data_IF_585773856612
#
_entry.id   IF_585773856612
#
_cell.length_a   1.000
_cell.length_b   1.000
_cell.length_c   1.000
_cell.angle_alpha   90.00
_cell.angle_beta   90.00
_cell.angle_gamma   90.00
#
_symmetry.space_group_name_H-M   'P 1'
#
loop_
_entity.id
_entity.type
_entity.pdbx_description
1 polymer ?
#
# COMPACT_ATOMS: atom_id res chain seq x y z
N UNK A 1 -17.06 37.05 5.47
CA UNK A 1 -16.75 37.44 7.28
C UNK A 1 -15.12 38.04 7.10
N UNK A 2 -15.39 38.20 8.26
CA UNK A 2 -13.70 39.01 8.84
C UNK A 2 -13.02 37.64 9.20
N UNK A 3 -11.38 37.42 8.27
CA UNK A 3 -10.60 36.52 8.22
C UNK A 3 -10.43 35.78 10.26
N UNK A 4 -10.48 34.51 10.14
CA UNK A 4 -10.30 34.14 12.23
C UNK A 4 -9.18 33.25 11.65
N UNK A 5 -8.30 33.34 12.96
CA UNK A 5 -7.57 32.24 13.29
C UNK A 5 -8.09 30.64 12.96
N UNK A 6 -7.72 30.03 12.64
CA UNK A 6 -7.62 28.86 11.86
C UNK A 6 -8.16 28.21 13.46
N UNK A 7 -7.28 28.19 14.88
CA UNK A 7 -7.60 27.84 16.40
C UNK A 7 -9.01 28.69 16.49
N UNK A 8 -9.27 29.82 16.51
CA UNK A 8 -10.50 29.93 17.10
C UNK A 8 -11.68 30.23 16.33
N UNK A 9 -11.54 29.65 15.08
CA UNK A 9 -13.12 28.94 14.10
C UNK A 9 -12.78 27.41 14.34
N UNK A 10 -11.94 26.62 14.47
CA UNK A 10 -12.30 25.49 15.00
C UNK A 10 -13.00 25.08 16.24
N UNK A 11 -12.56 26.19 17.35
CA UNK A 11 -12.84 26.22 18.75
C UNK A 11 -14.40 26.84 18.50
N UNK A 12 -15.22 27.54 17.98
CA UNK A 12 -16.48 28.11 17.73
C UNK A 12 -16.68 27.03 17.11
N UNK A 13 -16.80 25.98 15.96
CA UNK A 13 -17.35 25.69 15.24
C UNK A 13 -18.41 24.58 15.66
N UNK A 14 -19.71 24.37 15.67
CA UNK A 14 -20.42 23.25 16.31
C UNK A 14 -20.39 22.60 15.21
N UNK A 15 -19.97 21.04 15.60
CA UNK A 15 -19.69 19.64 14.84
C UNK A 15 -20.92 19.43 14.20
N UNK A 16 -21.63 20.25 14.94
CA UNK A 16 -23.33 19.09 14.09
C UNK A 16 -23.32 19.76 12.72
N UNK A 17 -22.64 20.96 12.42
CA UNK A 17 -22.84 21.42 11.20
C UNK A 17 -21.32 21.34 10.00
N UNK A 18 -21.23 20.45 10.59
CA UNK A 18 -19.94 19.63 9.34
C UNK A 18 -20.55 18.98 8.35
N UNK A 19 -20.09 19.08 7.01
CA UNK A 19 -18.85 19.15 6.79
C UNK A 19 -18.97 20.69 6.38
N UNK A 20 -18.09 21.75 6.42
CA UNK A 20 -18.06 23.18 6.60
C UNK A 20 -17.14 23.39 4.83
N UNK A 21 -16.85 24.51 4.60
CA UNK A 21 -15.81 24.76 3.64
C UNK A 21 -14.90 26.33 3.75
N UNK A 22 -13.85 25.87 3.94
CA UNK A 22 -13.39 27.09 4.80
C UNK A 22 -11.80 27.40 3.36
N UNK A 23 -11.73 28.62 3.48
CA UNK A 23 -11.10 29.68 2.23
C UNK A 23 -9.79 30.13 3.09
N UNK A 24 -8.17 29.57 2.72
CA UNK A 24 -7.19 30.21 3.27
C UNK A 24 -7.07 31.35 3.03
N UNK A 25 -7.10 32.18 4.11
CA UNK A 25 -6.97 34.15 3.47
C UNK A 25 -5.29 34.43 4.23
N UNK A 26 -4.52 33.70 5.02
CA UNK A 26 -3.38 34.08 5.39
C UNK A 26 -2.35 33.11 5.73
N UNK A 27 -0.95 33.15 6.15
CA UNK A 27 -0.49 32.28 6.02
C UNK A 27 -0.07 31.25 4.59
N UNK A 28 1.17 30.68 5.27
CA UNK A 28 1.73 29.77 4.08
C UNK A 28 2.43 28.36 4.83
N UNK A 29 2.17 27.30 4.39
CA UNK A 29 2.59 26.37 5.20
C UNK A 29 3.75 25.52 3.81
N UNK A 30 4.62 24.95 3.78
CA UNK A 30 5.35 24.34 3.31
C UNK A 30 5.83 23.04 3.64
N UNK A 31 5.51 22.27 2.51
CA UNK A 31 6.30 20.57 2.56
C UNK A 31 7.33 20.54 3.01
N UNK A 32 8.17 19.82 4.03
CA UNK A 32 9.21 19.61 4.70
C UNK A 32 9.63 20.91 5.78
N UNK A 33 8.60 21.71 6.01
CA UNK A 33 8.58 22.76 7.16
C UNK A 33 8.69 22.20 8.20
N UNK A 34 9.17 22.69 9.60
CA UNK A 34 9.59 22.04 11.30
C UNK A 34 8.11 21.30 11.83
N UNK A 35 6.96 21.90 11.06
CA UNK A 35 5.42 21.65 11.56
C UNK A 35 4.80 20.55 10.98
N UNK A 36 5.71 19.41 9.60
CA UNK A 36 5.41 18.31 9.01
C UNK A 36 3.99 17.94 9.96
N UNK A 37 2.74 17.49 9.28
CA UNK A 37 1.18 17.80 9.53
C UNK A 37 1.09 15.99 9.99
N UNK A 38 1.52 15.62 10.62
CA UNK A 38 1.41 13.81 11.60
C UNK A 38 1.34 12.99 10.33
N UNK A 39 2.49 12.91 9.38
CA UNK A 39 3.16 11.81 8.08
C UNK A 39 2.19 12.39 7.03
N UNK A 40 0.83 13.42 7.13
CA UNK A 40 0.94 13.69 5.60
C UNK A 40 1.14 15.14 5.20
N UNK A 41 2.18 15.39 4.34
CA UNK A 41 3.06 15.99 3.33
C UNK A 41 2.00 17.18 2.78
N UNK A 42 1.21 18.16 2.98
CA UNK A 42 0.70 19.29 2.89
C UNK A 42 1.44 20.52 2.80
N UNK A 43 0.93 21.59 1.62
CA UNK A 43 1.10 22.54 1.29
C UNK A 43 -0.11 23.45 1.29
N UNK A 44 -0.10 24.74 2.02
CA UNK A 44 -1.43 25.51 2.23
C UNK A 44 -1.05 27.42 1.71
N UNK A 45 -2.01 27.43 0.89
CA UNK A 45 -1.52 29.07 0.31
C UNK A 45 -3.01 29.54 0.35
N UNK A 46 -2.45 30.55 0.44
CA UNK A 46 -3.56 31.68 0.21
C UNK A 46 -4.58 31.28 -0.74
N UNK A 47 -5.90 31.08 -0.76
CA UNK A 47 -7.09 31.06 -1.81
C UNK A 47 -7.31 29.13 -1.82
N UNK A 48 -6.38 28.69 -0.85
CA UNK A 48 -6.74 27.23 -1.32
C UNK A 48 -8.13 27.21 -0.04
N UNK A 49 -8.89 25.99 -0.81
CA UNK A 49 -10.00 25.73 -0.07
C UNK A 49 -10.01 24.35 0.71
N UNK A 50 -10.17 24.41 1.71
CA UNK A 50 -10.45 23.03 2.68
C UNK A 50 -11.61 22.75 3.29
N UNK A 51 -12.52 21.75 2.88
CA UNK A 51 -13.58 21.00 3.03
C UNK A 51 -13.28 20.35 4.70
N UNK A 52 -13.20 20.67 5.70
CA UNK A 52 -13.60 19.92 7.16
C UNK A 52 -14.60 19.05 6.83
N UNK A 53 -14.61 17.74 7.42
CA UNK A 53 -15.35 16.89 7.46
C UNK A 53 -15.51 16.20 9.10
N UNK A 54 -14.45 16.66 9.92
CA UNK A 54 -14.67 16.23 11.09
C UNK A 54 -13.59 16.68 12.05
N UNK A 55 -13.89 17.10 13.29
CA UNK A 55 -13.18 17.37 14.53
C UNK A 55 -12.88 16.40 15.47
N UNK A 56 -11.74 16.09 15.66
CA UNK A 56 -11.29 15.66 17.10
C UNK A 56 -10.82 16.51 18.40
N UNK A 57 -10.74 16.11 19.62
CA UNK A 57 -9.96 16.68 20.56
C UNK A 57 -8.65 16.16 20.87
N UNK A 58 -7.31 16.54 20.60
CA UNK A 58 -6.56 15.78 19.86
C UNK A 58 -5.42 15.66 21.73
N UNK A 59 -5.51 17.02 22.25
CA UNK A 59 -4.83 17.45 23.40
C UNK A 59 -5.15 18.79 24.20
N UNK A 60 -5.28 18.60 25.41
CA UNK A 60 -5.35 20.09 25.99
C UNK A 60 -4.26 20.19 26.66
N UNK A 61 -3.62 22.01 26.31
CA UNK A 61 -2.51 22.21 26.83
C UNK A 61 -3.11 23.38 27.85
N UNK A 62 -2.69 22.63 29.39
CA UNK A 62 -3.22 23.84 30.76
C UNK A 62 -1.92 24.99 30.73
N UNK A 63 -2.02 25.37 30.75
CA UNK A 63 -0.69 26.99 31.47
C UNK A 63 -1.05 27.40 32.41
N UNK A 64 -0.13 27.45 33.44
CA UNK A 64 -0.24 27.83 34.95
C UNK A 64 -0.18 29.27 34.64
N UNK A 65 -1.45 30.05 35.32
CA UNK A 65 -1.45 31.60 35.09
C UNK A 65 -0.33 31.91 36.85
N UNK A 66 0.33 31.58 37.12
CA UNK A 66 0.97 32.34 37.91
C UNK A 66 2.59 31.73 37.71
N UNK A 67 2.58 30.51 37.10
CA UNK A 67 4.18 30.30 36.56
C UNK A 67 4.29 30.20 35.05
N UNK A 68 3.23 30.69 34.45
CA UNK A 68 3.26 30.17 32.99
C UNK A 68 3.64 28.73 32.59
N UNK A 69 4.11 27.99 33.54
CA UNK A 69 4.37 26.51 33.21
C UNK A 69 3.27 25.96 32.09
N UNK A 70 3.43 25.31 31.05
CA UNK A 70 2.60 24.35 30.28
C UNK A 70 2.99 22.98 30.59
N UNK A 71 1.57 22.19 30.80
CA UNK A 71 1.23 20.27 30.92
C UNK A 71 0.45 19.83 29.85
N UNK A 72 0.51 19.25 28.88
CA UNK A 72 -0.35 18.53 27.83
C UNK A 72 -1.36 17.35 28.70
N UNK A 73 -2.58 17.63 28.16
CA UNK A 73 -3.21 16.62 28.88
C UNK A 73 -3.67 16.08 27.81
N UNK A 74 -4.11 14.07 27.78
CA UNK A 74 -4.83 13.60 26.93
C UNK A 74 -6.00 13.61 27.04
N UNK A 75 -7.02 13.48 26.34
CA UNK A 75 -8.45 13.63 26.37
C UNK A 75 -9.46 12.67 27.12
N UNK A 76 -8.76 11.59 27.08
CA UNK A 76 -8.67 10.82 27.89
C UNK A 76 -8.11 11.37 29.73
N UNK A 77 -8.12 11.92 29.75
CA UNK A 77 -7.27 11.90 31.29
C UNK A 77 -8.44 12.27 32.48
N UNK A 78 -8.10 11.09 33.51
CA UNK A 78 -9.06 10.33 34.60
C UNK A 78 -7.88 11.39 35.91
N UNK A 79 -7.41 11.72 35.90
CA UNK A 79 -6.53 11.85 37.02
C UNK A 79 -5.85 11.15 38.00
N UNK A 80 -4.71 11.05 38.10
CA UNK A 80 -4.26 9.72 39.23
C UNK A 80 -5.04 9.62 40.25
N UNK A 81 -5.98 8.34 40.58
CA UNK A 81 -6.24 8.27 41.79
C UNK A 81 -5.11 7.53 42.76
N UNK A 82 -4.58 8.45 43.47
CA UNK A 82 -3.58 8.10 44.65
C UNK A 82 -4.32 8.51 45.95
N UNK A 83 -4.91 7.70 45.98
CA UNK A 83 -5.59 8.37 48.16
C UNK A 83 -4.42 7.27 48.94
N UNK A 84 -4.23 7.82 50.08
CA UNK A 84 -3.21 7.10 50.98
C UNK A 84 -4.19 5.85 51.57
N UNK A 85 -4.28 4.80 51.63
CA UNK A 85 -4.76 4.59 53.27
C UNK A 85 -4.39 5.24 54.57
N UNK A 86 -5.27 5.12 55.15
CA UNK A 86 -4.55 5.67 56.66
C UNK A 86 -5.02 4.32 57.85
N UNK A 87 -3.63 4.37 58.42
CA UNK A 87 -3.04 3.27 58.99
C UNK A 87 -4.31 2.85 59.83
N UNK A 88 -4.70 1.99 60.17
CA UNK A 88 -5.84 1.14 60.29
C UNK A 88 -5.77 1.28 61.88
N UNK A 89 -6.69 2.04 63.08
CA UNK A 89 -7.16 1.95 64.64
C UNK A 89 -7.84 0.64 65.02
N UNK A 90 -6.80 0.22 65.50
CA UNK A 90 -7.43 -1.29 65.93
C UNK A 90 -8.78 -1.21 66.75
N UNK A 91 -9.58 -2.05 66.36
CA UNK A 91 -10.45 -2.38 67.44
C UNK A 91 -10.99 -4.00 67.39
N UNK A 92 -10.68 -4.64 68.26
CA UNK A 92 -11.16 -5.22 69.57
C UNK A 92 -12.22 -6.18 68.68
N UNK A 93 -11.98 -7.24 68.50
CA UNK A 93 -13.36 -8.91 68.19
C UNK A 93 -14.41 -8.69 69.76
N UNK A 94 -15.18 -8.85 68.80
CA UNK A 94 -16.76 -9.56 69.93
C UNK A 94 -16.96 -10.30 68.90
N UNK A 95 -17.75 -11.17 69.36
CA UNK A 95 -18.30 -12.43 68.71
C UNK A 95 -19.93 -12.35 69.22
N UNK A 96 -20.45 -12.07 67.81
CA UNK A 96 -21.93 -12.93 67.44
C UNK A 96 -22.37 -13.05 66.44
N UNK A 97 -23.01 -13.73 65.14
CA UNK A 97 -22.74 -14.08 64.09
C UNK A 97 -23.41 -13.21 63.08
N UNK A 98 -23.40 -12.87 61.88
CA UNK A 98 -24.19 -13.21 60.45
C UNK A 98 -23.13 -12.50 59.27
N UNK A 99 -23.22 -13.17 58.26
CA UNK A 99 -22.62 -12.07 57.16
C UNK A 99 -23.76 -11.34 56.62
N UNK A 100 -23.54 -10.54 56.74
CA UNK A 100 -24.67 -8.95 55.94
C UNK A 100 -23.84 -8.56 54.27
N UNK A 101 -24.08 -8.97 53.26
CA UNK A 101 -23.51 -8.18 52.19
C UNK A 101 -23.66 -7.08 52.36
N UNK A 102 -23.01 -5.89 52.04
CA UNK A 102 -22.30 -4.46 52.08
C UNK A 102 -23.27 -4.50 50.95
N UNK A 103 -24.36 -3.53 50.26
CA UNK A 103 -25.44 -3.44 49.18
C UNK A 103 -24.78 -1.88 48.86
N UNK A 104 -23.65 -1.85 48.26
CA UNK A 104 -23.20 -0.93 46.95
C UNK A 104 -22.20 -1.15 46.09
N UNK A 105 -22.29 -1.65 44.98
CA UNK A 105 -21.76 -1.93 43.75
C UNK A 105 -22.54 -0.82 42.16
N UNK A 106 -22.32 0.48 42.89
CA UNK A 106 -22.78 1.59 41.97
C UNK A 106 -21.67 1.53 40.74
N UNK A 107 -21.98 1.97 39.85
CA UNK A 107 -21.10 2.03 38.50
C UNK A 107 -20.22 3.46 38.80
N UNK A 108 -19.20 3.31 38.41
CA UNK A 108 -18.46 4.52 38.69
C UNK A 108 -18.58 6.16 38.53
N UNK A 109 -19.46 6.94 38.45
CA UNK A 109 -19.59 8.44 37.71
C UNK A 109 -18.41 8.93 37.29
N UNK A 110 -18.40 9.21 36.40
CA UNK A 110 -16.98 10.43 35.53
C UNK A 110 -16.69 11.37 36.68
N UNK A 111 -15.18 11.39 37.50
CA UNK A 111 -15.44 11.62 38.77
C UNK A 111 -14.97 13.58 38.03
N UNK A 112 -15.54 14.61 38.35
CA UNK A 112 -15.17 15.85 37.25
C UNK A 112 -14.17 16.41 38.20
N UNK A 113 -13.29 16.61 37.11
CA UNK A 113 -11.99 17.18 38.16
C UNK A 113 -11.68 18.73 38.26
N UNK A 114 -12.36 19.04 37.36
CA UNK A 114 -12.14 20.50 36.64
C UNK A 114 -13.41 21.32 37.43
N UNK A 115 -13.19 22.53 37.95
CA UNK A 115 -14.04 23.48 38.61
C UNK A 115 -13.27 25.20 38.21
N UNK A 116 -14.24 26.09 37.83
CA UNK A 116 -14.46 27.74 37.64
C UNK A 116 -13.20 27.82 38.37
N UNK A 117 -12.37 29.21 38.50
CA UNK A 117 -11.54 29.30 39.03
C UNK A 117 -12.73 30.79 39.72
N UNK A 118 -13.03 31.44 40.74
CA UNK A 118 -13.86 32.04 41.81
C UNK A 118 -12.83 33.33 41.60
N UNK A 119 -13.82 34.52 40.97
CA UNK A 119 -12.83 36.25 40.77
C UNK A 119 -12.31 36.19 42.26
N UNK A 120 -11.11 36.68 42.28
CA UNK A 120 -10.58 37.70 43.09
C UNK A 120 -11.32 38.82 43.75
N UNK A 121 -12.04 38.50 44.93
CA UNK A 121 -12.95 39.79 45.28
C UNK A 121 -11.83 40.88 46.34
N UNK A 122 -11.99 41.96 46.42
CA UNK A 122 -11.15 42.93 46.98
C UNK A 122 -11.23 42.30 48.53
N UNK A 123 -10.06 42.18 48.97
CA UNK A 123 -9.35 41.99 50.48
C UNK A 123 -10.60 41.33 51.13
N UNK A 124 -9.80 40.65 52.05
CA UNK A 124 -9.72 40.66 54.07
C UNK A 124 -8.50 39.25 54.19
N UNK A 125 -7.98 39.35 55.18
CA UNK A 125 -6.97 38.64 56.12
C UNK A 125 -8.08 37.94 56.64
N UNK A 126 -7.11 36.97 57.19
CA UNK A 126 -7.46 35.45 57.69
C UNK A 126 -8.13 34.86 59.16
N UNK A 127 -8.99 34.49 59.38
CA UNK A 127 -9.67 33.37 60.26
C UNK A 127 -10.53 32.90 60.20
N UNK A 128 -10.96 31.48 60.37
CA UNK A 128 -12.34 31.26 60.12
C UNK A 128 -12.49 29.92 59.48
N UNK A 129 -12.96 28.62 60.19
CA UNK A 129 -13.36 27.65 59.63
C UNK A 129 -13.99 27.41 58.17
N UNK A 130 -13.38 26.62 57.23
CA UNK A 130 -14.12 26.45 55.91
C UNK A 130 -15.72 26.41 56.19
N UNK A 131 -16.25 27.22 55.85
CA UNK A 131 -17.41 27.81 55.20
C UNK A 131 -17.66 26.55 54.30
N UNK A 132 -18.90 25.30 53.97
CA UNK A 132 -18.46 24.41 53.15
C UNK A 132 -19.04 25.01 51.81
N UNK A 133 -17.92 25.27 51.04
CA UNK A 133 -18.79 25.57 49.68
C UNK A 133 -19.58 24.84 48.82
N UNK A 134 -19.95 25.89 48.18
CA UNK A 134 -21.21 24.70 47.36
C UNK A 134 -20.30 23.72 47.04
N UNK A 135 -21.61 22.53 46.26
CA UNK A 135 -21.14 21.36 46.05
C UNK A 135 -21.38 21.68 44.51
N UNK A 136 -20.55 21.99 43.79
CA UNK A 136 -20.52 21.98 42.85
C UNK A 136 -19.72 20.82 42.32
N UNK A 137 -20.19 20.12 41.15
CA UNK A 137 -20.22 18.55 40.77
C UNK A 137 -19.23 19.13 39.84
N UNK A 138 -17.70 18.68 39.98
CA UNK A 138 -16.75 18.84 39.34
C UNK A 138 -17.02 18.36 37.26
N UNK A 139 -16.13 19.46 36.99
CA UNK A 139 -16.02 19.06 35.19
C UNK A 139 -15.53 18.42 34.62
N UNK A 140 -16.23 16.94 33.66
CA UNK A 140 -14.77 16.62 32.74
C UNK A 140 -13.89 17.52 32.16
N UNK A 141 -13.02 17.35 31.31
CA UNK A 141 -11.71 17.85 30.71
C UNK A 141 -12.60 17.99 29.54
N UNK A 142 -13.46 17.52 28.44
CA UNK A 142 -14.39 17.69 27.58
C UNK A 142 -15.44 18.83 28.00
N UNK A 143 -15.95 18.36 29.41
CA UNK A 143 -17.43 19.74 29.52
C UNK A 143 -16.72 20.91 29.90
N UNK A 144 -15.28 21.38 30.11
CA UNK A 144 -14.46 22.15 30.86
C UNK A 144 -14.10 22.58 29.44
N UNK A 145 -13.51 22.37 28.43
CA UNK A 145 -13.07 22.63 27.34
C UNK A 145 -14.24 23.17 26.25
N UNK A 146 -15.46 22.78 25.98
CA UNK A 146 -16.53 23.21 25.47
C UNK A 146 -17.55 24.18 25.94
N UNK A 147 -16.74 24.70 27.29
CA UNK A 147 -17.64 25.99 28.04
C UNK A 147 -16.82 26.99 27.80
N UNK A 148 -16.27 26.98 27.10
CA UNK A 148 -14.96 28.45 26.73
C UNK A 148 -15.34 29.01 25.42
N UNK A 149 -16.29 29.03 24.82
CA UNK A 149 -16.78 30.12 24.17
C UNK A 149 -16.07 31.45 23.69
N UNK A 150 -15.21 30.98 23.71
CA UNK A 150 -14.12 32.73 23.14
C UNK A 150 -13.23 33.08 23.93
N UNK A 151 -13.41 32.95 25.28
CA UNK A 151 -12.19 33.16 26.47
C UNK A 151 -11.76 32.01 26.83
N UNK A 152 -10.68 32.04 27.43
CA UNK A 152 -10.01 30.83 28.28
C UNK A 152 -9.91 31.19 29.39
N UNK A 153 -11.07 30.69 30.43
CA UNK A 153 -11.74 30.70 31.45
C UNK A 153 -10.68 30.09 32.80
N UNK A 154 -9.92 30.63 33.11
CA UNK A 154 -9.11 30.24 34.87
C UNK A 154 -10.20 28.95 35.27
N UNK A 155 -9.36 27.20 35.27
CA UNK A 155 -9.81 26.52 36.01
C UNK A 155 -8.51 25.79 36.77
N UNK A 156 -9.26 25.56 38.03
CA UNK A 156 -8.46 24.37 39.46
C UNK A 156 -9.04 22.92 38.80
N UNK A 157 -7.57 22.31 38.82
CA UNK A 157 -7.18 21.19 38.95
C UNK A 157 -6.62 20.56 40.02
N UNK A 158 -7.10 20.21 41.03
CA UNK A 158 -6.64 19.52 42.21
C UNK A 158 -5.62 18.71 41.85
N UNK A 159 -6.06 17.41 40.88
CA UNK A 159 -4.65 16.91 40.87
C UNK A 159 -3.66 17.19 39.62
N UNK A 160 -3.62 18.64 39.24
CA UNK A 160 -2.17 19.09 38.69
C UNK A 160 -1.54 20.17 39.43
N UNK A 161 -1.96 20.65 40.01
CA UNK A 161 -1.54 21.83 41.02
C UNK A 161 -2.64 22.81 41.62
N UNK A 162 -2.34 23.39 42.55
CA UNK A 162 -3.09 24.44 42.85
C UNK A 162 -3.65 25.89 42.90
N UNK A 163 -2.65 25.89 41.70
CA UNK A 163 -2.99 27.44 40.44
C UNK A 163 -4.04 27.27 39.86
N UNK A 164 -4.45 28.16 39.51
CA UNK A 164 -5.56 28.23 37.96
C UNK A 164 -4.66 27.98 36.76
N UNK A 165 -5.33 27.36 35.93
CA UNK A 165 -5.14 26.62 35.05
C UNK A 165 -6.03 27.16 33.56
N UNK A 166 -5.07 28.09 32.62
CA UNK A 166 -5.96 28.08 31.31
C UNK A 166 -5.96 26.95 30.33
N UNK A 167 -7.10 26.61 29.49
CA UNK A 167 -7.19 25.23 29.10
C UNK A 167 -7.10 25.72 27.57
N UNK A 168 -5.85 25.09 26.61
CA UNK A 168 -6.05 25.60 25.50
C UNK A 168 -6.28 24.50 24.68
N UNK A 169 -7.65 24.03 24.01
CA UNK A 169 -7.83 22.69 23.87
C UNK A 169 -7.05 22.81 22.27
N UNK A 170 -6.44 21.93 21.47
CA UNK A 170 -6.08 21.21 20.31
C UNK A 170 -6.60 20.07 19.57
N UNK A 171 -7.16 20.51 18.73
CA UNK A 171 -8.10 20.08 17.30
C UNK A 171 -7.25 19.24 16.45
N UNK A 172 -7.70 18.15 16.19
CA UNK A 172 -7.09 17.25 15.09
C UNK A 172 -8.22 17.53 13.71
N UNK A 173 -8.08 18.55 12.99
CA UNK A 173 -9.17 18.76 11.90
C UNK A 173 -8.96 18.09 10.98
N UNK A 174 -9.78 17.10 10.15
CA UNK A 174 -10.07 16.17 9.36
C UNK A 174 -10.86 16.45 8.49
N UNK A 175 -9.89 16.83 7.10
CA UNK A 175 -10.25 17.47 6.31
C UNK A 175 -9.91 17.39 4.55
N UNK A 176 -10.74 16.81 3.90
CA UNK A 176 -10.71 17.25 2.27
C UNK A 176 -10.73 18.58 1.34
N UNK A 177 -9.15 18.40 0.64
CA UNK A 177 -8.59 19.25 0.09
C UNK A 177 -8.95 19.21 -1.46
N UNK A 178 -9.26 20.00 -2.46
CA UNK A 178 -9.56 19.96 -4.14
C UNK A 178 -8.65 18.91 -4.59
N UNK A 179 -8.69 18.10 -5.62
CA UNK A 179 -7.67 16.95 -5.78
C UNK A 179 -6.82 16.62 -5.20
N UNK A 180 -6.88 16.09 -4.09
CA UNK A 180 -6.40 15.26 -3.40
C UNK A 180 -6.69 14.06 -2.85
N UNK A 181 -5.94 12.74 -2.76
CA UNK A 181 -6.41 11.29 -2.94
C UNK A 181 -6.69 10.99 -1.18
N UNK A 182 -5.84 11.97 -0.31
CA UNK A 182 -5.84 11.31 1.06
C UNK A 182 -6.62 12.69 1.71
N UNK A 183 -7.56 12.14 2.86
CA UNK A 183 -7.82 13.22 4.20
C UNK A 183 -6.68 13.73 4.79
N UNK A 184 -6.93 15.26 4.83
CA UNK A 184 -5.62 15.26 5.67
C UNK A 184 -6.31 16.15 7.08
N UNK A 185 -4.92 15.87 7.76
CA UNK A 185 -4.88 15.59 9.37
C UNK A 185 -4.51 17.20 10.11
N UNK A 186 -4.98 17.92 9.71
CA UNK A 186 -4.17 19.64 10.09
C UNK A 186 -4.91 19.62 11.67
N UNK A 187 -3.75 20.45 12.70
CA UNK A 187 -3.89 20.94 14.04
C UNK A 187 -4.12 22.08 14.21
N UNK A 188 -4.93 22.20 14.86
CA UNK A 188 -5.80 23.58 15.26
C UNK A 188 -5.04 25.17 15.50
N UNK A 189 -4.48 24.06 16.05
CA UNK A 189 -2.78 25.79 16.01
C UNK A 189 -2.10 25.79 14.86
N UNK A 190 -2.21 25.18 14.06
CA UNK A 190 -1.73 25.58 12.99
C UNK A 190 -1.98 27.51 12.38
N UNK A 191 -0.69 28.27 12.37
CA UNK A 191 -0.78 29.71 11.99
C UNK A 191 -1.70 30.00 10.74
N UNK A 192 -2.57 29.57 10.37
CA UNK A 192 -3.13 29.95 8.86
C UNK A 192 -4.76 31.19 9.28
N UNK A 193 -4.64 31.82 8.65
CA UNK A 193 -6.22 32.70 8.84
C UNK A 193 -6.53 31.81 7.95
N UNK A 194 -8.63 31.81 8.51
CA UNK A 194 -9.53 31.25 7.71
C UNK A 194 -10.77 32.34 7.40
N UNK A 195 -11.59 31.46 6.31
CA UNK A 195 -12.98 32.42 6.73
C UNK A 195 -14.01 31.13 5.94
N UNK A 196 -15.27 30.92 6.73
CA UNK A 196 -16.11 30.45 6.17
C UNK A 196 -16.62 30.80 4.81
N UNK A 197 -16.84 29.92 3.68
CA UNK A 197 -17.35 29.95 2.45
C UNK A 197 -17.98 28.58 2.26
N UNK A 198 -18.69 28.25 2.93
CA UNK A 198 -19.59 26.91 2.94
C UNK A 198 -21.22 27.18 1.63
N UNK A 199 -21.49 29.08 2.24
CA UNK A 199 -22.23 28.90 1.48
C UNK A 199 -22.23 29.48 -0.53
N UNK A 200 -20.61 30.01 0.07
CA UNK A 200 -20.65 30.69 -1.66
C UNK A 200 -19.43 29.55 -2.88
N UNK A 201 -18.77 28.25 -1.83
CA UNK A 201 -18.03 27.41 -2.45
C UNK A 201 -19.01 26.21 -2.65
N UNK A 202 -20.63 26.29 -2.44
CA UNK A 202 -21.40 25.11 -2.89
C UNK A 202 -20.56 24.38 -3.98
N UNK A 203 -21.02 25.21 -5.02
CA UNK A 203 -20.56 24.35 -6.37
C UNK A 203 -18.92 23.88 -6.93
N UNK A 204 -18.20 24.45 -6.09
CA UNK A 204 -17.04 23.47 -5.90
C UNK A 204 -17.07 22.07 -5.22
N UNK A 205 -16.30 21.14 -6.10
CA UNK A 205 -16.64 19.92 -6.35
C UNK A 205 -15.36 19.25 -5.59
N UNK A 206 -15.66 19.00 -4.14
CA UNK A 206 -14.37 18.41 -3.84
C UNK A 206 -14.14 16.92 -3.97
N UNK A 207 -13.60 16.42 -5.54
CA UNK A 207 -13.72 15.33 -6.26
C UNK A 207 -11.97 14.63 -5.82
N UNK A 208 -12.36 13.68 -5.11
CA UNK A 208 -11.32 12.29 -5.24
C UNK A 208 -10.64 12.31 -6.00
N UNK A 209 -9.61 12.04 -6.30
CA UNK A 209 -8.75 11.71 -7.21
C UNK A 209 -8.51 9.89 -7.30
N UNK A 210 -8.82 9.05 -8.38
CA UNK A 210 -8.88 7.67 -8.18
C UNK A 210 -7.69 7.42 -8.97
N UNK A 211 -7.06 6.52 -8.20
CA UNK A 211 -6.16 5.23 -9.13
C UNK A 211 -6.34 4.75 -9.98
N UNK A 212 -5.90 4.60 -11.06
CA UNK A 212 -6.61 3.11 -11.87
C UNK A 212 -6.53 2.20 -11.97
N UNK A 213 -5.77 1.71 -10.71
CA UNK A 213 -6.10 0.58 -9.96
C UNK A 213 -6.91 0.53 -8.94
N UNK A 214 -7.45 1.64 -8.55
CA UNK A 214 -9.12 1.73 -7.96
C UNK A 214 -9.95 1.48 -9.04
N UNK A 215 -9.65 1.92 -9.93
CA UNK A 215 -10.88 2.27 -11.39
C UNK A 215 -11.20 0.63 -11.77
N UNK A 216 -10.06 0.06 -11.26
CA UNK A 216 -10.43 -1.59 -11.77
C UNK A 216 -11.45 -2.15 -10.81
N UNK A 217 -10.98 -2.06 -9.67
CA UNK A 217 -12.15 -2.51 -8.83
C UNK A 217 -13.32 -2.03 -8.64
N UNK A 218 -13.79 -0.97 -9.48
CA UNK A 218 -15.48 -0.51 -9.66
C UNK A 218 -16.02 -0.44 -10.79
N UNK A 219 -16.75 -1.98 -11.14
CA UNK A 219 -16.62 -2.67 -12.40
C UNK A 219 -17.91 -1.93 -13.02
N UNK A 220 -18.76 -1.91 -12.09
CA UNK A 220 -20.25 -1.28 -11.90
C UNK A 220 -20.28 0.22 -12.04
N UNK A 221 -19.03 1.06 -12.17
CA UNK A 221 -19.05 2.11 -12.74
C UNK A 221 -18.59 2.07 -13.76
N UNK A 222 -18.31 1.21 -14.61
CA UNK A 222 -18.06 1.23 -16.05
C UNK A 222 -18.70 0.88 -17.33
N UNK A 223 -19.35 1.51 -18.45
CA UNK A 223 -17.80 2.35 -18.76
C UNK A 223 -18.09 3.91 -18.35
N UNK A 224 -16.68 4.71 -18.45
CA UNK A 224 -17.08 6.07 -17.35
C UNK A 224 -16.00 7.00 -18.49
N UNK A 225 -16.32 8.19 -18.14
CA UNK A 225 -15.00 9.07 -19.02
C UNK A 225 -14.12 9.52 -17.42
N UNK A 226 -12.88 9.24 -17.45
CA UNK A 226 -12.25 9.87 -16.60
C UNK A 226 -11.33 11.47 -17.41
N UNK A 227 -10.44 12.16 -16.55
CA UNK A 227 -10.13 12.84 -16.94
C UNK A 227 -8.33 12.63 -16.00
N UNK A 228 -7.34 12.55 -16.74
CA UNK A 228 -6.01 12.02 -15.82
C UNK A 228 -5.42 13.47 -15.23
N UNK A 229 -5.87 13.42 -14.05
CA UNK A 229 -4.81 14.25 -13.13
C UNK A 229 -3.57 14.23 -12.28
N UNK A 230 -2.97 12.93 -12.79
CA UNK A 230 -1.49 13.05 -12.98
C UNK A 230 -0.89 12.15 -14.19
N UNK A 231 -0.54 12.07 -14.96
CA UNK A 231 0.53 11.36 -15.99
C UNK A 231 0.82 10.27 -14.97
N UNK A 232 2.07 9.14 -15.36
CA UNK A 232 2.37 7.90 -15.06
C UNK A 232 4.11 8.82 -14.83
N UNK A 233 4.46 8.92 -13.56
CA UNK A 233 5.36 9.15 -12.96
C UNK A 233 6.76 7.97 -13.40
N UNK A 234 8.25 8.81 -13.62
CA UNK A 234 9.35 8.30 -14.40
C UNK A 234 9.57 7.73 -15.94
N UNK A 235 10.19 7.23 -15.95
CA UNK A 235 10.67 6.55 -17.56
C UNK A 235 9.47 6.11 -18.03
N UNK A 236 9.25 6.07 -19.14
CA UNK A 236 8.24 5.42 -19.94
C UNK A 236 8.78 3.66 -19.94
N UNK A 237 8.39 3.25 -19.26
CA UNK A 237 7.68 1.85 -19.07
C UNK A 237 7.47 1.17 -20.10
N UNK A 238 6.37 1.14 -20.90
CA UNK A 238 6.14 0.89 -22.18
C UNK A 238 6.52 1.37 -23.81
N UNK A 239 6.99 0.86 -24.62
CA UNK A 239 7.62 1.71 -25.75
C UNK A 239 6.51 1.85 -26.70
N UNK A 240 4.98 2.47 -27.04
CA UNK A 240 4.29 2.17 -27.11
C UNK A 240 3.21 3.87 -27.75
N UNK A 241 2.28 3.71 -28.75
CA UNK A 241 1.93 4.84 -29.23
C UNK A 241 1.42 5.55 -28.41
N UNK A 242 0.58 5.58 -27.36
CA UNK A 242 -0.77 6.18 -26.70
C UNK A 242 0.32 6.39 -25.53
N UNK A 243 0.89 5.74 -24.61
CA UNK A 243 1.72 5.97 -23.12
C UNK A 243 2.29 7.38 -23.11
N UNK A 244 2.61 7.91 -24.52
CA UNK A 244 3.36 9.23 -24.33
C UNK A 244 2.04 10.35 -24.26
N UNK A 245 1.19 10.11 -25.04
CA UNK A 245 -0.06 10.81 -25.10
C UNK A 245 -0.69 11.11 -23.69
N UNK A 246 -0.42 9.92 -22.70
CA UNK A 246 -1.05 10.30 -21.52
C UNK A 246 -0.60 11.16 -20.53
N UNK A 247 -1.65 12.39 -20.89
CA UNK A 247 -0.71 13.69 -20.27
C UNK A 247 -1.87 14.16 -19.17
N UNK A 248 -1.70 15.16 -18.24
CA UNK A 248 -2.35 15.58 -17.58
C UNK A 248 -2.93 16.71 -18.01
N UNK A 249 -4.75 16.09 -17.90
CA UNK A 249 -6.08 17.55 -18.33
C UNK A 249 -6.87 16.34 -19.73
N UNK A 250 -5.42 15.55 -20.19
CA UNK A 250 -6.18 14.14 -20.77
C UNK A 250 -7.59 13.76 -20.48
N UNK A 251 -8.32 13.49 -21.37
CA UNK A 251 -9.59 12.92 -21.18
C UNK A 251 -9.71 11.54 -21.89
N UNK A 252 -9.94 10.12 -20.92
CA UNK A 252 -10.05 8.93 -21.04
C UNK A 252 -11.34 8.69 -21.25
N UNK A 253 -11.85 7.61 -22.15
CA UNK A 253 -13.42 6.97 -22.42
C UNK A 253 -12.66 5.06 -21.26
N UNK A 254 -12.83 5.04 -20.79
CA UNK A 254 -12.77 3.86 -19.87
C UNK A 254 -14.07 2.98 -19.86
N UNK A 255 -13.96 1.49 -20.77
CA UNK A 255 -15.13 0.85 -21.52
C UNK A 255 -15.04 -0.31 -20.74
N UNK A 256 -13.98 -0.78 -19.77
CA UNK A 256 -14.39 -2.19 -19.06
C UNK A 256 -13.61 -2.52 -18.61
N UNK A 257 -12.97 -3.74 -18.33
CA UNK A 257 -11.89 -4.59 -17.70
C UNK A 257 -11.71 -5.84 -18.81
N UNK A 258 -10.27 -5.66 -19.16
CA UNK A 258 -9.85 -7.01 -19.85
C UNK A 258 -9.89 -8.27 -18.79
N UNK A 259 -9.93 -9.24 -18.77
CA UNK A 259 -9.19 -10.84 -18.34
C UNK A 259 -8.45 -11.78 -19.22
N UNK A 260 -8.08 -11.02 -20.16
CA UNK A 260 -6.61 -10.96 -21.44
C UNK A 260 -5.81 -11.84 -20.36
N UNK A 261 -5.29 -12.72 -20.03
CA UNK A 261 -3.77 -13.06 -19.77
C UNK A 261 -2.67 -12.44 -20.60
N UNK A 262 -1.71 -12.05 -19.83
CA UNK A 262 -0.43 -11.61 -20.89
C UNK A 262 0.90 -12.39 -20.53
N UNK A 263 1.92 -12.68 -21.18
CA UNK A 263 2.84 -13.50 -20.84
C UNK A 263 4.12 -12.08 -21.08
N UNK A 264 4.99 -12.25 -20.02
CA UNK A 264 5.98 -11.17 -20.03
C UNK A 264 6.97 -12.58 -20.78
N UNK A 265 8.08 -11.81 -21.99
CA UNK A 265 8.95 -12.34 -22.71
C UNK A 265 10.44 -11.44 -22.34
N UNK A 266 11.36 -11.87 -22.56
CA UNK A 266 12.85 -11.26 -22.44
C UNK A 266 13.52 -11.80 -23.77
N UNK A 267 13.95 -10.74 -24.57
CA UNK A 267 15.01 -10.92 -25.79
C UNK A 267 16.76 -11.04 -25.18
N UNK A 268 17.35 -12.23 -24.77
CA UNK A 268 18.49 -12.21 -24.10
C UNK A 268 19.77 -11.62 -25.12
N UNK A 269 19.76 -11.36 -26.32
CA UNK A 269 20.61 -10.74 -27.38
C UNK A 269 20.21 -8.95 -27.15
N UNK A 270 19.30 -8.57 -26.78
CA UNK A 270 19.18 -7.07 -26.71
C UNK A 270 18.38 -6.53 -25.36
N UNK A 271 18.73 -7.33 -24.15
CA UNK A 271 18.19 -6.77 -22.89
C UNK A 271 16.30 -6.47 -23.04
N UNK A 272 15.79 -6.53 -24.38
CA UNK A 272 14.65 -6.16 -24.08
C UNK A 272 13.57 -7.31 -23.82
N UNK A 273 12.55 -6.16 -23.08
CA UNK A 273 11.23 -7.14 -22.15
C UNK A 273 10.10 -6.43 -23.29
N UNK A 274 9.25 -7.25 -23.71
CA UNK A 274 8.00 -7.69 -24.29
C UNK A 274 6.86 -8.61 -23.24
N UNK A 275 5.27 -7.64 -23.56
CA UNK A 275 4.42 -8.11 -22.85
C UNK A 275 3.38 -8.80 -24.33
N UNK A 276 3.49 -9.93 -24.30
CA UNK A 276 2.88 -10.38 -25.35
C UNK A 276 1.16 -10.81 -25.18
N UNK A 277 0.51 -10.28 -25.44
CA UNK A 277 -1.27 -10.48 -25.88
C UNK A 277 -1.38 -12.37 -25.92
N UNK A 278 -2.26 -12.21 -25.10
CA UNK A 278 -3.26 -13.74 -25.72
C UNK A 278 -3.69 -14.06 -26.88
N UNK A 279 -4.06 -12.56 -27.36
CA UNK A 279 -5.03 -12.60 -28.37
C UNK A 279 -3.50 -12.70 -29.79
N UNK A 280 -2.33 -12.98 -29.14
CA UNK A 280 -1.13 -12.91 -30.24
C UNK A 280 -1.30 -14.17 -31.23
N UNK A 281 -1.30 -13.61 -32.48
CA UNK A 281 -1.43 -15.05 -33.54
C UNK A 281 0.28 -15.43 -34.32
N UNK A 282 1.23 -15.20 -34.27
CA UNK A 282 2.17 -15.47 -34.00
C UNK A 282 2.65 -16.76 -33.68
N UNK A 283 3.38 -17.38 -34.87
CA UNK A 283 4.13 -18.65 -34.31
C UNK A 283 5.18 -19.14 -34.07
N UNK A 284 5.66 -19.86 -32.52
CA UNK A 284 6.93 -20.00 -32.41
C UNK A 284 7.15 -21.62 -32.73
N UNK A 285 8.54 -21.75 -32.59
CA UNK A 285 9.30 -22.28 -32.75
C UNK A 285 10.35 -22.88 -31.19
N UNK A 286 9.87 -23.91 -30.48
CA UNK A 286 11.00 -24.01 -29.64
C UNK A 286 12.37 -24.33 -29.95
N UNK A 287 13.91 -23.76 -29.09
CA UNK A 287 14.94 -23.42 -29.25
C UNK A 287 15.09 -24.69 -28.08
N UNK A 288 15.86 -25.83 -28.42
CA UNK A 288 16.63 -26.53 -27.92
C UNK A 288 16.88 -26.03 -26.47
N UNK A 289 16.98 -26.38 -25.48
CA UNK A 289 17.64 -26.33 -24.06
C UNK A 289 19.10 -26.45 -24.35
N UNK A 290 20.13 -25.92 -23.63
CA UNK A 290 21.15 -26.25 -23.65
C UNK A 290 21.83 -26.35 -22.29
N UNK A 291 22.74 -27.19 -22.08
CA UNK A 291 23.17 -27.48 -20.51
C UNK A 291 24.63 -28.06 -20.46
N UNK A 292 25.04 -27.33 -19.41
CA UNK A 292 26.78 -27.59 -19.48
C UNK A 292 27.35 -28.76 -17.98
N UNK A 293 26.33 -29.28 -17.93
CA UNK A 293 26.99 -30.50 -17.05
C UNK A 293 25.43 -31.47 -16.38
N UNK A 294 25.72 -32.56 -15.76
CA UNK A 294 24.42 -33.16 -15.82
C UNK A 294 23.86 -32.52 -14.12
N UNK A 295 24.39 -32.09 -13.60
CA UNK A 295 23.48 -31.31 -12.82
C UNK A 295 22.29 -29.89 -12.92
N UNK A 296 22.64 -29.76 -13.98
CA UNK A 296 21.45 -28.55 -15.12
C UNK A 296 20.56 -29.78 -15.90
N UNK A 297 21.02 -30.84 -16.35
CA UNK A 297 19.95 -32.11 -17.14
C UNK A 297 19.18 -32.26 -15.81
N UNK A 298 19.60 -32.28 -14.53
CA UNK A 298 18.99 -32.62 -13.52
C UNK A 298 17.57 -32.11 -13.19
N UNK A 299 18.29 -31.04 -13.19
CA UNK A 299 17.02 -29.52 -12.61
C UNK A 299 16.71 -29.53 -14.19
N UNK A 300 16.65 -30.01 -15.24
CA UNK A 300 16.25 -29.52 -16.51
C UNK A 300 15.19 -31.02 -16.64
N UNK A 301 15.20 -31.93 -16.31
CA UNK A 301 13.97 -33.21 -16.03
C UNK A 301 12.76 -32.85 -14.97
N UNK A 302 11.42 -33.42 -16.16
CA UNK A 302 10.35 -33.22 -15.69
C UNK A 302 9.43 -34.09 -14.87
N UNK A 303 9.13 -34.61 -13.94
CA UNK A 303 8.13 -35.75 -13.70
C UNK A 303 7.33 -35.82 -14.61
N UNK A 304 7.22 -37.34 -15.69
CA UNK A 304 6.63 -37.80 -16.47
C UNK A 304 6.68 -37.17 -17.64
N UNK A 305 8.21 -36.63 -18.44
CA UNK A 305 8.52 -35.95 -19.53
C UNK A 305 9.95 -36.94 -19.75
N UNK A 306 9.76 -37.39 -20.84
CA UNK A 306 10.96 -37.61 -21.54
C UNK A 306 11.88 -36.42 -21.88
N UNK A 307 13.03 -36.30 -21.23
CA UNK A 307 14.15 -35.58 -22.13
C UNK A 307 15.47 -36.10 -22.78
N UNK A 308 15.80 -36.09 -24.02
CA UNK A 308 16.44 -36.38 -24.96
C UNK A 308 17.43 -35.23 -25.29
N UNK A 309 18.51 -35.70 -25.06
CA UNK A 309 19.87 -35.08 -25.17
C UNK A 309 20.75 -35.54 -26.69
N UNK A 310 21.60 -34.44 -26.57
CA UNK A 310 22.54 -35.01 -27.79
C UNK A 310 23.67 -34.05 -27.33
N UNK A 311 25.02 -35.27 -26.93
CA UNK A 311 26.34 -34.48 -26.16
C UNK A 311 26.91 -33.78 -27.45
N UNK A 312 27.69 -32.30 -26.99
CA UNK A 312 27.69 -31.63 -28.01
C UNK A 312 29.38 -30.89 -27.65
N UNK A 313 30.01 -32.00 -26.63
CA UNK A 313 30.79 -31.52 -26.44
C UNK A 313 31.45 -33.22 -25.56
N UNK A 314 33.05 -33.50 -25.71
CA UNK A 314 33.56 -34.63 -24.92
C UNK A 314 33.58 -34.69 -23.46
N UNK A 315 32.97 -35.49 -23.17
CA UNK A 315 32.84 -35.87 -21.34
C UNK A 315 33.94 -36.89 -20.76
N UNK A 316 35.37 -36.57 -20.37
CA UNK A 316 36.22 -37.40 -20.14
C UNK A 316 34.84 -37.62 -18.81
N UNK A 317 35.15 -39.32 -18.26
CA UNK A 317 34.81 -39.83 -17.39
C UNK A 317 36.20 -39.95 -16.01
N UNK A 318 35.47 -39.36 -15.15
CA UNK A 318 36.60 -39.13 -14.02
C UNK A 318 36.56 -40.40 -13.28
N UNK A 319 37.54 -41.50 -13.52
CA UNK A 319 38.02 -42.54 -13.40
C UNK A 319 36.78 -44.34 -13.87
N UNK A 320 37.20 -44.99 -13.33
CA UNK A 320 37.18 -46.60 -14.05
C UNK A 320 35.41 -46.73 -14.29
N UNK A 321 34.60 -46.07 -13.17
CA UNK A 321 33.48 -46.19 -12.80
C UNK A 321 32.17 -44.83 -14.13
N UNK A 322 32.75 -44.21 -14.62
CA UNK A 322 32.17 -43.54 -15.65
C UNK A 322 32.57 -43.56 -16.96
N UNK A 323 31.56 -43.40 -18.04
CA UNK A 323 32.14 -43.92 -19.10
C UNK A 323 31.88 -42.60 -19.84
N UNK A 324 33.38 -42.69 -20.85
CA UNK A 324 33.29 -41.44 -21.50
C UNK A 324 32.20 -40.93 -22.76
N UNK A 325 31.92 -39.61 -22.68
CA UNK A 325 30.60 -39.50 -23.67
C UNK A 325 31.03 -39.02 -24.69
N UNK A 326 31.37 -39.01 -26.29
CA UNK A 326 31.88 -38.36 -27.18
C UNK A 326 30.35 -37.40 -27.68
N UNK A 327 31.13 -36.53 -28.39
CA UNK A 327 30.26 -35.73 -29.35
C UNK A 327 29.43 -36.48 -30.22
N UNK A 328 27.87 -36.17 -30.34
CA UNK A 328 27.40 -36.95 -30.97
C UNK A 328 26.38 -38.05 -30.32
N UNK A 329 26.56 -38.13 -28.97
CA UNK A 329 25.93 -39.26 -28.46
C UNK A 329 24.90 -39.25 -28.37
N UNK A 330 23.69 -39.91 -27.84
CA UNK A 330 21.65 -39.61 -27.94
C UNK A 330 21.76 -40.19 -26.21
N UNK A 331 21.48 -39.46 -25.52
CA UNK A 331 20.81 -39.80 -24.23
C UNK A 331 19.42 -39.45 -23.91
N UNK A 332 19.30 -40.22 -23.27
CA UNK A 332 17.57 -40.35 -22.96
C UNK A 332 17.52 -40.28 -21.09
N UNK A 333 17.40 -39.21 -20.46
CA UNK A 333 17.26 -38.75 -19.31
C UNK A 333 16.55 -39.68 -18.33
N UNK A 334 16.36 -40.89 -17.48
CA UNK A 334 15.50 -41.87 -16.56
C UNK A 334 15.41 -41.06 -15.18
N UNK A 335 16.25 -40.46 -14.64
CA UNK A 335 16.37 -39.30 -13.19
C UNK A 335 16.86 -40.47 -12.10
N UNK A 336 17.24 -39.44 -11.15
CA UNK A 336 17.97 -40.43 -10.12
C UNK A 336 18.13 -41.78 -9.40
N UNK A 337 18.94 -42.43 -9.49
CA UNK A 337 19.37 -43.90 -9.28
C UNK A 337 20.64 -43.38 -8.35
N UNK A 338 20.75 -43.82 -6.70
CA UNK A 338 21.78 -44.20 -6.95
C UNK A 338 22.19 -44.63 -5.44
N UNK A 339 22.75 -45.10 -4.48
CA UNK A 339 23.03 -45.46 -3.12
C UNK A 339 23.76 -44.42 -2.13
N UNK A 340 23.99 -43.47 -3.03
CA UNK A 340 25.24 -42.32 -2.85
C UNK A 340 24.80 -41.21 -3.10
N UNK A 341 25.84 -40.20 -2.82
CA UNK A 341 25.57 -38.65 -3.00
C UNK A 341 25.82 -38.41 -4.30
N UNK A 342 24.64 -37.85 -5.12
CA UNK A 342 24.59 -37.86 -6.50
C UNK A 342 25.07 -38.64 -7.98
N UNK A 343 24.36 -39.72 -7.96
CA UNK A 343 24.11 -40.55 -8.96
C UNK A 343 23.23 -40.40 -9.84
N UNK A 344 23.14 -40.10 -11.07
CA UNK A 344 22.26 -39.60 -12.16
C UNK A 344 22.06 -40.96 -13.52
N UNK A 345 20.78 -41.42 -13.88
CA UNK A 345 20.70 -42.68 -14.73
C UNK A 345 20.23 -41.91 -16.24
N UNK A 346 20.75 -42.37 -16.80
CA UNK A 346 20.85 -42.04 -18.37
C UNK A 346 20.77 -43.21 -19.00
N UNK A 347 19.71 -43.19 -20.08
CA UNK A 347 20.10 -44.68 -21.30
C UNK A 347 20.67 -43.53 -22.66
N UNK A 348 21.95 -44.16 -23.06
CA UNK A 348 22.24 -44.39 -24.27
C UNK A 348 21.72 -45.30 -25.12
N UNK A 349 21.10 -44.01 -26.14
CA UNK A 349 20.64 -45.13 -27.44
C UNK A 349 21.80 -45.16 -28.57
N UNK A 350 22.00 -46.47 -28.91
CA UNK A 350 22.63 -46.49 -30.35
C UNK A 350 21.56 -45.88 -31.45
N UNK A 351 22.13 -45.86 -32.31
CA UNK A 351 20.93 -45.03 -33.44
C UNK A 351 19.75 -44.56 -33.35
N UNK A 352 18.91 -44.48 -34.42
CA UNK A 352 17.97 -43.08 -34.63
C UNK A 352 16.77 -43.89 -34.66
N UNK A 353 17.21 -45.02 -34.91
CA UNK A 353 15.71 -46.22 -34.60
C UNK A 353 15.32 -46.68 -33.28
N UNK A 354 13.88 -46.14 -32.91
CA UNK A 354 13.58 -46.29 -31.45
C UNK A 354 13.28 -47.75 -30.88
N UNK A 355 14.07 -48.88 -31.50
CA UNK A 355 14.02 -50.19 -31.51
C UNK A 355 15.39 -51.45 -30.89
N UNK A 356 16.35 -49.92 -31.04
CA UNK A 356 17.53 -50.86 -30.34
C UNK A 356 17.81 -50.43 -28.51
N UNK A 357 17.98 -51.61 -27.98
CA UNK A 357 18.20 -51.76 -26.84
C UNK A 357 19.43 -51.17 -26.23
N UNK A 358 19.21 -49.67 -25.10
CA UNK A 358 20.07 -48.85 -25.01
C UNK A 358 20.52 -48.83 -23.58
N UNK A 359 21.77 -48.59 -23.49
CA UNK A 359 23.08 -49.22 -22.46
C UNK A 359 22.39 -48.29 -21.09
N UNK A 360 22.19 -48.25 -19.89
CA UNK A 360 21.74 -47.56 -19.00
C UNK A 360 23.63 -47.15 -18.20
N UNK A 361 23.71 -45.91 -18.58
CA UNK A 361 24.86 -45.20 -17.87
C UNK A 361 24.32 -44.38 -16.65
N UNK A 362 25.58 -44.42 -15.57
CA UNK A 362 25.48 -43.72 -14.53
C UNK A 362 26.01 -42.40 -14.48
N UNK A 363 25.78 -41.34 -14.27
CA UNK A 363 26.89 -40.34 -14.33
C UNK A 363 26.72 -39.63 -13.07
N UNK A 364 28.04 -38.81 -12.62
CA UNK A 364 28.25 -37.72 -11.75
C UNK A 364 27.18 -36.83 -11.60
N UNK A 365 26.53 -35.98 -10.89
CA UNK A 365 26.08 -34.78 -11.20
C UNK A 365 27.29 -33.56 -10.94
N UNK A 366 28.49 -33.78 -10.75
CA UNK A 366 29.70 -33.10 -10.91
C UNK A 366 30.19 -33.12 -12.02
N UNK A 367 29.70 -34.05 -13.17
CA UNK A 367 30.35 -34.13 -14.50
C UNK A 367 30.03 -33.02 -15.14
N UNK A 368 31.27 -32.19 -15.87
CA UNK A 368 30.87 -31.03 -16.75
C UNK A 368 30.57 -31.65 -18.33
N UNK A 369 30.11 -31.36 -18.99
CA UNK A 369 30.03 -31.52 -20.54
C UNK A 369 28.84 -30.55 -21.28
N UNK A 370 28.86 -30.66 -22.69
CA UNK A 370 28.12 -30.07 -23.45
C UNK A 370 26.51 -30.71 -23.70
N UNK A 371 24.93 -30.48 -23.34
CA UNK A 371 24.28 -31.06 -24.14
C UNK A 371 22.85 -30.67 -24.71
N UNK A 372 22.47 -30.69 -25.48
CA UNK A 372 21.81 -30.00 -26.45
C UNK A 372 20.38 -31.06 -26.31
N UNK A 373 19.15 -30.49 -25.81
CA UNK A 373 18.24 -30.94 -26.03
C UNK A 373 17.65 -30.97 -27.23
N UNK A 374 17.05 -32.39 -27.42
CA UNK A 374 16.93 -33.03 -29.02
C UNK A 374 15.13 -32.54 -29.22
N UNK A 375 14.95 -31.02 -29.53
CA UNK A 375 13.50 -30.88 -30.10
C UNK A 375 12.72 -31.32 -30.72
N UNK A 376 12.04 -31.39 -31.39
CA UNK A 376 11.11 -31.64 -32.71
C UNK A 376 11.33 -30.14 -33.55
N UNK A 377 12.44 -30.32 -34.80
CA UNK A 377 12.45 -28.64 -35.06
C UNK A 377 11.44 -28.26 -36.13
N UNK A 378 10.87 -28.84 -36.35
CA UNK A 378 9.51 -28.87 -37.80
C UNK A 378 8.33 -28.36 -37.36
N UNK A 379 8.04 -28.96 -35.75
CA UNK A 379 6.53 -28.41 -35.11
C UNK A 379 6.61 -26.85 -34.69
N UNK A 380 5.64 -26.42 -35.56
CA UNK A 380 5.37 -24.64 -35.12
C UNK A 380 3.81 -24.29 -33.75
N UNK A 381 3.63 -23.70 -32.68
CA UNK A 381 3.09 -23.80 -31.93
C UNK A 381 2.53 -22.71 -31.67
N UNK A 382 1.25 -22.19 -31.47
CA UNK A 382 0.42 -21.10 -30.98
C UNK A 382 1.27 -20.77 -29.20
N UNK A 383 0.91 -19.35 -29.46
CA UNK A 383 1.53 -19.09 -27.80
C UNK A 383 0.64 -19.73 -26.85
N UNK A 384 -0.57 -20.44 -26.60
CA UNK A 384 -1.66 -20.62 -25.88
C UNK A 384 -1.10 -22.17 -25.39
N UNK A 385 -1.29 -22.64 -26.77
CA UNK A 385 -0.13 -24.18 -26.64
C UNK A 385 0.93 -24.84 -25.93
N UNK A 386 1.60 -23.24 -26.38
CA UNK A 386 3.09 -23.62 -25.87
C UNK A 386 3.30 -23.77 -24.08
N UNK A 387 2.63 -22.68 -23.76
CA UNK A 387 2.17 -22.51 -22.17
C UNK A 387 1.63 -24.04 -21.35
N UNK A 388 0.60 -24.58 -22.39
CA UNK A 388 -0.58 -25.99 -22.17
C UNK A 388 0.84 -27.01 -21.99
N UNK A 389 1.47 -26.85 -22.96
CA UNK A 389 2.37 -27.82 -22.82
C UNK A 389 3.81 -27.84 -21.96
N UNK A 390 4.41 -26.92 -21.60
CA UNK A 390 5.73 -26.42 -20.84
C UNK A 390 5.39 -25.66 -19.85
N UNK A 391 5.73 -25.67 -18.41
CA UNK A 391 5.99 -24.50 -17.61
C UNK A 391 7.23 -23.25 -18.11
N UNK A 392 6.48 -22.07 -17.78
CA UNK A 392 7.60 -21.07 -17.80
C UNK A 392 8.87 -21.06 -16.79
N UNK A 393 10.12 -20.74 -16.97
CA UNK A 393 10.24 -20.17 -18.63
C UNK A 393 10.91 -21.00 -19.04
N UNK A 394 10.29 -20.61 -20.83
CA UNK A 394 10.85 -21.64 -21.66
C UNK A 394 11.32 -20.32 -22.78
N UNK A 395 12.80 -21.32 -23.86
CA UNK A 395 13.35 -20.73 -24.96
C UNK A 395 12.70 -20.97 -26.01
N UNK A 396 12.11 -20.15 -27.10
CA UNK A 396 11.60 -19.85 -28.19
C UNK A 396 12.00 -18.89 -29.39
N UNK A 397 11.61 -19.36 -30.56
CA UNK A 397 12.07 -17.94 -31.47
C UNK A 397 10.46 -17.89 -32.53
N UNK A 398 10.02 -16.85 -32.75
CA UNK A 398 8.62 -16.55 -33.56
C UNK A 398 9.46 -17.15 -34.94
N UNK A 399 8.46 -17.77 -35.79
CA UNK A 399 8.87 -18.35 -37.20
C UNK A 399 8.14 -17.97 -37.77
N UNK A 400 6.64 -17.44 -37.70
CA UNK A 400 5.43 -16.75 -38.22
C UNK A 400 5.55 -15.24 -37.57
N UNK A 401 5.39 -14.41 -37.90
CA UNK A 401 5.32 -13.10 -37.03
C UNK A 401 3.29 -13.03 -37.10
N UNK A 402 2.69 -12.15 -36.36
CA UNK A 402 1.62 -12.28 -36.00
C UNK A 402 0.84 -11.28 -37.67
N UNK A 403 0.28 -11.61 -38.07
CA UNK A 403 -0.34 -11.04 -39.91
C UNK A 403 -1.19 -9.88 -39.07
N UNK A 404 -1.68 -9.75 -37.80
CA UNK A 404 -2.65 -8.66 -37.81
C UNK A 404 -1.91 -7.51 -36.97
N UNK A 405 -0.54 -7.59 -36.90
CA UNK A 405 0.34 -6.30 -36.73
C UNK A 405 0.87 -6.03 -37.91
N UNK A 406 0.75 -4.46 -38.45
CA UNK A 406 1.83 -4.02 -39.52
C UNK A 406 3.69 -3.95 -39.25
N UNK A 407 3.94 -4.29 -37.87
CA UNK A 407 5.17 -4.47 -37.32
C UNK A 407 5.72 -5.19 -36.38
N UNK A 408 5.41 -6.86 -36.79
CA UNK A 408 6.17 -7.38 -35.39
C UNK A 408 7.02 -7.40 -34.95
N UNK A 409 7.67 -6.82 -34.22
CA UNK A 409 8.67 -6.62 -33.22
C UNK A 409 9.44 -7.98 -32.86
N UNK A 410 8.58 -9.06 -32.38
CA UNK A 410 9.06 -10.05 -32.32
C UNK A 410 9.66 -11.10 -33.30
N UNK A 411 9.23 -10.78 -34.09
CA UNK A 411 9.72 -11.70 -35.60
C UNK A 411 11.29 -11.82 -36.08
N UNK A 412 12.05 -10.64 -35.80
CA UNK A 412 13.24 -10.28 -35.64
C UNK A 412 14.15 -11.08 -35.02
N UNK A 413 13.98 -11.25 -33.92
CA UNK A 413 14.74 -11.82 -32.69
C UNK A 413 15.12 -13.27 -32.98
N UNK A 414 16.35 -13.11 -32.50
CA UNK A 414 16.97 -15.16 -33.25
C UNK A 414 16.49 -15.64 -31.94
N UNK A 415 16.14 -15.23 -31.05
CA UNK A 415 15.67 -16.23 -29.70
C UNK A 415 14.88 -15.00 -28.25
N UNK A 416 13.57 -15.39 -28.25
CA UNK A 416 13.04 -14.87 -26.91
C UNK A 416 12.43 -16.16 -25.89
N UNK A 417 12.75 -15.48 -24.62
CA UNK A 417 12.79 -16.53 -23.33
C UNK A 417 11.17 -16.16 -22.78
N UNK A 418 10.23 -16.84 -22.83
CA UNK A 418 8.87 -16.16 -22.03
C UNK A 418 9.38 -16.98 -20.39
N UNK A 419 9.00 -15.68 -19.96
CA UNK A 419 9.32 -15.98 -18.36
C UNK A 419 8.35 -16.16 -17.33
N UNK A 420 7.12 -14.95 -17.51
CA UNK A 420 6.22 -15.39 -17.00
C UNK A 420 4.43 -15.30 -17.38
N UNK A 421 3.42 -15.68 -16.77
CA UNK A 421 2.61 -16.03 -17.56
C UNK A 421 1.77 -14.54 -16.33
N UNK A 422 0.89 -13.82 -16.71
CA UNK A 422 0.55 -12.68 -15.96
C UNK A 422 -1.49 -12.43 -16.71
N UNK A 423 -2.12 -13.18 -15.47
CA UNK A 423 -3.48 -13.30 -15.24
C UNK A 423 -4.04 -11.77 -14.51
N UNK A 424 -3.37 -11.09 -14.64
CA UNK A 424 -4.09 -9.72 -13.59
C UNK A 424 -4.87 -8.90 -15.02
N UNK A 425 -5.67 -8.61 -14.51
CA UNK A 425 -6.81 -7.54 -15.35
C UNK A 425 -6.27 -6.22 -15.43
N UNK A 426 -6.50 -6.00 -17.03
CA UNK A 426 -6.08 -4.56 -17.69
C UNK A 426 -7.40 -3.97 -17.75
N UNK A 427 -7.48 -3.04 -17.87
CA UNK A 427 -8.66 -1.59 -18.03
C UNK A 427 -8.39 -1.32 -19.35
N UNK A 428 -9.60 -1.79 -20.22
CA UNK A 428 -9.91 -1.19 -21.43
C UNK A 428 -10.16 0.29 -22.01
N UNK A 429 -9.52 1.12 -22.44
CA UNK A 429 -9.89 2.42 -22.79
C UNK A 429 -9.16 3.16 -23.98
N UNK A 430 -10.00 4.12 -24.43
CA UNK A 430 -9.55 4.91 -25.86
C UNK A 430 -9.13 6.46 -25.28
N UNK A 431 -8.62 7.02 -26.31
CA UNK A 431 -8.84 8.52 -26.25
C UNK A 431 -10.70 9.08 -26.55
N UNK A 432 -10.78 10.18 -25.84
CA UNK A 432 -12.22 10.68 -26.28
C UNK A 432 -12.57 10.76 -27.90
N UNK A 433 -11.01 11.31 -28.46
CA UNK A 433 -10.91 11.86 -30.01
C UNK A 433 -10.96 10.40 -30.89
N UNK A 434 -10.18 9.43 -30.58
CA UNK A 434 -10.36 8.31 -31.15
C UNK A 434 -11.08 7.58 -30.50
N UNK A 435 -12.09 6.97 -30.11
CA UNK A 435 -12.87 6.00 -29.21
C UNK A 435 -12.87 4.44 -30.29
N UNK A 436 -12.70 4.36 -31.93
CA UNK A 436 -12.31 3.16 -32.47
C UNK A 436 -10.71 2.51 -31.89
N UNK A 437 -9.72 3.64 -31.80
CA UNK A 437 -8.57 3.09 -31.10
C UNK A 437 -8.74 2.94 -29.42
N UNK A 438 -8.60 1.21 -29.39
CA UNK A 438 -8.95 0.71 -27.77
C UNK A 438 -8.06 0.05 -27.90
N UNK A 439 -7.01 0.72 -26.37
CA UNK A 439 -5.84 0.32 -25.35
C UNK A 439 -5.95 -0.38 -24.44
N UNK A 440 -4.91 -1.13 -23.94
CA UNK A 440 -5.30 -2.16 -22.46
C UNK A 440 -4.62 -1.26 -21.57
N UNK A 441 -4.74 -0.43 -20.58
CA UNK A 441 -3.70 0.15 -19.46
C UNK A 441 -3.31 -0.87 -18.53
N UNK A 442 -2.31 -1.26 -17.99
CA UNK A 442 -2.03 -1.91 -16.89
C UNK A 442 -2.17 -1.10 -15.63
N UNK A 443 -3.19 -1.53 -14.68
CA UNK A 443 -3.11 -0.31 -13.74
C UNK A 443 -2.27 -0.77 -12.53
N UNK A 444 -1.25 -1.75 -12.38
CA UNK A 444 -0.29 -2.23 -11.74
C UNK A 444 1.34 -1.36 -11.92
N UNK A 445 1.10 -1.10 -13.25
CA UNK A 445 2.63 -0.63 -13.62
C UNK A 445 2.63 0.86 -14.78
N UNK A 446 1.44 1.72 -14.53
CA UNK A 446 0.76 2.82 -14.44
C UNK A 446 0.58 3.41 -13.24
N UNK A 447 1.34 4.51 -12.42
CA UNK A 447 0.32 5.15 -11.44
C UNK A 447 -0.13 6.43 -12.13
N UNK A 448 -1.34 6.12 -12.76
CA UNK A 448 -2.27 7.28 -13.20
C UNK A 448 -2.97 7.55 -11.95
N UNK A 449 -3.14 8.72 -11.90
CA UNK A 449 -4.21 9.30 -10.89
C UNK A 449 -5.40 10.16 -11.64
#
# INVERSE_FOLDING_TARGET
MEPLSFQEYICSLDPATLPRILRICSGVYFQGSVYEISGNECCLSTGDLLKVMAVALEKVICEDTETGQTTELPPTFKGEQGCPVPARTQRVLSSQGRPLQPPWAQPHCPTGLFKPASAPGPYSTPRGPFLEGSKQRGLTLHQAVGRSSGQPRPMLCPTIGPCALLLHPVYEVHATMHLRRDMVKIPSTLEVDVEDVTEEAQHVQFARPLLLSEVLGMEEALPTRAEILEGPAGPAIFENTWVPRLQRGQWLQLHGRSHAWRVLASAPSSGRHFLLSSAYQGRFRRRPRQFTGVQELAAGLRPRQQLRVVVTQDCEGRGDDVPPLGVGDRLEVRGLQGNGPGTWLLRHRHGEEEEEEGEELLLPLDLGGGFVEEACASKKYKLVELLEQQPLPCEVRVVAPDPELERDALGPLPALRLEARLDQPFLVGSFCEEPEEGFELPPQWLGLS
#
